data_IF_668935532757
#
_entry.id   IF_668935532757
#
_cell.length_a   1.000
_cell.length_b   1.000
_cell.length_c   1.000
_cell.angle_alpha   90.00
_cell.angle_beta   90.00
_cell.angle_gamma   90.00
#
_symmetry.space_group_name_H-M   'P 1'
#
loop_
_entity.id
_entity.type
_entity.pdbx_description
1 polymer ?
#
# COMPACT_ATOMS: atom_id res chain seq x y z
N UNK A 1 -29.67 0.42 -58.09
CA UNK A 1 -30.44 0.10 -56.84
C UNK A 1 -29.86 -0.61 -56.07
N UNK A 2 -28.45 -1.57 -55.68
CA UNK A 2 -28.13 -1.99 -54.99
C UNK A 2 -27.50 -1.60 -53.59
N UNK A 3 -26.83 -0.28 -54.24
CA UNK A 3 -25.98 0.39 -52.77
C UNK A 3 -27.20 0.62 -51.85
N UNK A 4 -28.38 0.94 -51.66
CA UNK A 4 -29.21 1.34 -50.95
C UNK A 4 -29.69 0.38 -50.06
N UNK A 5 -29.56 -0.93 -50.75
CA UNK A 5 -30.32 -2.33 -49.37
C UNK A 5 -29.12 -2.51 -48.64
N UNK A 6 -27.56 -2.67 -49.34
CA UNK A 6 -26.52 -2.25 -48.07
C UNK A 6 -26.16 -1.49 -47.31
N UNK A 7 -26.88 -0.01 -47.55
CA UNK A 7 -26.38 0.97 -46.42
C UNK A 7 -27.60 0.86 -45.07
N UNK A 8 -28.86 0.41 -45.62
CA UNK A 8 -30.04 -0.17 -44.92
C UNK A 8 -29.61 -1.21 -43.78
N UNK A 9 -29.24 -2.41 -44.71
CA UNK A 9 -28.42 -3.92 -43.78
C UNK A 9 -27.45 -3.36 -42.85
N UNK A 10 -26.83 -2.41 -42.95
CA UNK A 10 -25.79 -1.85 -42.27
C UNK A 10 -26.35 -0.80 -41.10
N UNK A 11 -27.02 -0.17 -42.03
CA UNK A 11 -27.88 0.39 -40.46
C UNK A 11 -28.27 -0.39 -39.41
N UNK A 12 -29.01 -1.33 -39.89
CA UNK A 12 -30.17 -2.22 -39.10
C UNK A 12 -29.28 -2.71 -38.27
N UNK A 13 -27.74 -3.91 -38.72
CA UNK A 13 -27.17 -4.14 -37.55
C UNK A 13 -26.29 -3.65 -36.97
N UNK A 14 -26.27 -2.36 -37.06
CA UNK A 14 -25.81 -1.58 -36.22
C UNK A 14 -26.75 -0.76 -34.63
N UNK A 15 -27.94 -0.69 -35.00
CA UNK A 15 -29.06 -0.48 -34.66
C UNK A 15 -28.93 -1.58 -33.20
N UNK A 16 -29.34 -2.91 -33.58
CA UNK A 16 -29.60 -4.07 -33.31
C UNK A 16 -28.07 -4.37 -32.34
N UNK A 17 -26.92 -3.95 -32.49
CA UNK A 17 -25.97 -4.39 -31.85
C UNK A 17 -26.09 -3.06 -30.32
N UNK A 18 -26.59 -1.87 -30.57
CA UNK A 18 -26.98 -0.58 -29.30
C UNK A 18 -27.68 -1.29 -28.65
N UNK A 19 -28.63 -2.44 -28.64
CA UNK A 19 -29.81 -2.67 -28.11
C UNK A 19 -29.12 -4.21 -26.98
N UNK A 20 -27.96 -4.04 -26.40
CA UNK A 20 -27.37 -5.42 -25.86
C UNK A 20 -26.24 -4.96 -24.88
N UNK A 21 -25.98 -3.80 -25.04
CA UNK A 21 -25.01 -3.40 -23.75
C UNK A 21 -26.09 -2.76 -22.72
N UNK A 22 -26.11 -3.82 -22.09
CA UNK A 22 -26.73 -3.62 -20.22
C UNK A 22 -25.05 -2.79 -19.16
N UNK A 23 -25.52 -1.99 -19.43
CA UNK A 23 -24.85 -1.13 -18.32
C UNK A 23 -25.66 -1.76 -16.80
N UNK A 24 -25.07 -2.96 -15.84
CA UNK A 24 -25.58 -3.11 -14.90
C UNK A 24 -24.60 -2.19 -13.74
N UNK A 25 -25.36 -1.22 -13.28
CA UNK A 25 -24.61 -0.72 -11.65
C UNK A 25 -25.70 -1.45 -10.82
N UNK A 26 -24.61 -2.62 -10.18
CA UNK A 26 -24.85 -3.15 -9.00
C UNK A 26 -24.81 -2.36 -8.27
N UNK A 27 -25.42 -2.19 -7.02
CA UNK A 27 -25.35 -1.46 -5.54
C UNK A 27 -24.04 -1.43 -5.28
N UNK A 28 -23.69 -0.91 -4.55
CA UNK A 28 -22.35 -0.87 -3.68
C UNK A 28 -22.91 -1.39 -2.34
N UNK A 29 -22.80 -2.71 -1.77
CA UNK A 29 -23.43 -2.88 -1.30
C UNK A 29 -23.46 -2.41 0.26
N UNK A 30 -24.48 -1.99 0.96
CA UNK A 30 -24.90 -1.18 1.85
C UNK A 30 -23.73 -1.35 2.91
N UNK A 31 -22.64 -0.88 3.77
CA UNK A 31 -21.96 -1.36 4.92
C UNK A 31 -22.90 -1.63 5.54
N UNK A 32 -23.72 -2.49 5.89
CA UNK A 32 -24.17 -3.60 6.90
C UNK A 32 -23.10 -3.40 8.20
N UNK A 33 -23.94 -2.82 9.35
CA UNK A 33 -22.41 -2.74 10.58
C UNK A 33 -21.85 -3.87 10.08
N UNK A 34 -20.35 -4.39 9.75
CA UNK A 34 -19.54 -5.67 9.62
C UNK A 34 -19.87 -6.14 11.01
N UNK A 35 -20.50 -7.34 10.78
CA UNK A 35 -20.48 -8.38 12.20
C UNK A 35 -18.86 -8.73 12.56
N UNK A 36 -19.42 -8.01 13.79
CA UNK A 36 -17.37 -8.00 14.60
C UNK A 36 -17.70 -6.88 15.22
N UNK A 37 -15.77 -7.18 15.93
CA UNK A 37 -15.47 -6.26 16.90
C UNK A 37 -14.82 -5.59 16.10
N UNK A 38 -14.46 -3.96 16.25
CA UNK A 38 -13.75 -3.15 15.77
C UNK A 38 -12.14 -3.63 16.14
N UNK A 39 -11.14 -3.19 15.79
CA UNK A 39 -10.27 -3.19 15.75
C UNK A 39 -9.71 -2.78 16.74
N UNK A 40 -8.93 -3.10 17.77
CA UNK A 40 -8.44 -2.34 18.79
C UNK A 40 -7.76 -0.75 18.44
N UNK A 41 -7.77 0.09 19.24
CA UNK A 41 -6.76 1.31 19.02
C UNK A 41 -5.56 1.65 18.71
N UNK A 42 -5.03 2.15 17.57
CA UNK A 42 -3.59 1.55 17.22
C UNK A 42 -3.27 0.20 16.64
N UNK A 43 -4.41 -0.45 16.26
CA UNK A 43 -3.95 -1.73 15.79
C UNK A 43 -3.81 -1.93 14.13
N UNK A 44 -2.76 -2.47 13.78
CA UNK A 44 -2.46 -2.59 12.34
C UNK A 44 -3.68 -2.92 11.33
N UNK A 45 -4.45 -2.81 10.29
CA UNK A 45 -5.38 -3.07 9.35
C UNK A 45 -4.77 -2.93 7.90
N UNK A 46 -5.26 -3.72 7.24
CA UNK A 46 -5.56 -5.66 8.12
C UNK A 46 -4.69 -5.77 9.16
N UNK A 47 -5.14 -6.88 9.89
CA UNK A 47 -4.34 -7.39 10.82
C UNK A 47 -3.57 -8.49 9.86
N UNK A 48 -2.30 -8.35 10.53
CA UNK A 48 -1.43 -9.29 9.77
C UNK A 48 -1.22 -10.81 10.35
N UNK A 49 -1.28 -11.71 9.84
CA UNK A 49 -1.41 -13.10 9.79
C UNK A 49 -0.61 -13.88 11.09
N UNK A 50 0.56 -13.20 11.95
CA UNK A 50 0.93 -13.16 12.67
C UNK A 50 1.35 -11.80 12.90
N UNK A 51 1.13 -11.41 14.53
CA UNK A 51 1.83 -10.00 15.29
C UNK A 51 1.97 -10.60 16.67
N UNK A 52 3.08 -10.45 17.08
CA UNK A 52 3.96 -9.92 18.26
C UNK A 52 4.30 -8.65 18.91
N UNK A 53 3.45 -8.33 19.42
CA UNK A 53 3.71 -6.87 20.13
C UNK A 53 3.98 -6.77 21.39
N UNK A 54 5.12 -5.83 21.78
CA UNK A 54 5.30 -5.56 23.31
C UNK A 54 4.45 -4.55 23.56
N UNK A 55 4.44 -4.50 25.03
CA UNK A 55 3.64 -2.90 25.54
C UNK A 55 5.20 -1.50 25.16
N UNK A 56 6.10 -1.68 24.74
CA UNK A 56 7.07 -0.88 24.91
C UNK A 56 7.25 -0.12 24.18
N UNK A 57 7.15 1.29 23.52
CA UNK A 57 7.54 1.85 22.83
C UNK A 57 8.71 2.88 21.81
N UNK A 58 8.77 3.23 20.77
CA UNK A 58 9.79 3.84 20.32
C UNK A 58 9.75 5.35 19.67
N UNK A 59 10.43 6.42 19.74
CA UNK A 59 10.43 7.80 19.03
C UNK A 59 10.91 7.48 18.25
N UNK A 60 10.08 8.61 17.20
CA UNK A 60 10.72 8.51 15.90
C UNK A 60 10.67 10.36 15.52
N UNK A 61 11.89 10.53 15.45
CA UNK A 61 12.02 12.00 14.97
C UNK A 61 12.24 12.51 13.38
N UNK A 62 11.61 13.10 13.14
CA UNK A 62 11.04 13.47 11.92
C UNK A 62 12.48 14.00 11.25
N UNK A 63 13.12 14.53 11.89
CA UNK A 63 14.73 15.39 11.47
C UNK A 63 15.41 14.57 11.49
N UNK A 64 15.38 13.46 11.98
CA UNK A 64 16.74 12.03 11.71
C UNK A 64 16.08 10.85 11.39
N UNK A 65 15.12 9.95 11.23
CA UNK A 65 14.54 9.51 10.67
C UNK A 65 14.63 8.83 9.16
N UNK A 66 15.38 7.67 9.00
CA UNK A 66 15.76 7.50 7.27
C UNK A 66 14.75 6.15 6.93
N UNK A 67 14.37 5.73 6.10
CA UNK A 67 14.35 4.37 5.50
C UNK A 67 14.76 4.36 4.31
N UNK A 68 15.51 3.11 4.32
CA UNK A 68 16.83 2.99 3.51
C UNK A 68 15.66 1.13 2.74
N UNK A 69 16.43 1.74 1.38
CA UNK A 69 16.47 0.22 0.62
C UNK A 69 17.56 -0.25 0.07
N UNK A 70 17.62 -1.51 -0.18
CA UNK A 70 18.80 -2.61 -0.99
C UNK A 70 18.47 -2.29 -2.33
N UNK A 71 17.33 -2.27 -2.66
CA UNK A 71 16.83 -2.27 -3.96
C UNK A 71 17.28 -1.11 -4.82
N UNK A 72 18.62 -0.94 -5.62
CA UNK A 72 18.65 0.45 -6.38
C UNK A 72 17.44 0.77 -7.85
N UNK A 73 17.98 1.68 -8.25
CA UNK A 73 16.85 1.90 -9.54
C UNK A 73 15.40 1.46 -9.66
N UNK A 74 14.85 1.26 -8.66
CA UNK A 74 13.00 1.04 -8.59
C UNK A 74 11.78 1.86 -8.50
N UNK A 75 11.22 2.13 -9.18
CA UNK A 75 10.65 3.95 -9.19
C UNK A 75 9.31 3.29 -8.28
N UNK A 76 8.65 2.04 -7.86
CA UNK A 76 7.60 1.59 -7.21
C UNK A 76 8.29 2.20 -5.81
N UNK A 77 9.41 1.56 -5.46
CA UNK A 77 9.85 1.77 -3.63
C UNK A 77 10.27 3.33 -3.73
N UNK A 78 10.61 3.63 -4.13
CA UNK A 78 11.12 4.96 -4.38
C UNK A 78 10.05 6.06 -3.95
N UNK A 79 8.59 6.22 -5.23
CA UNK A 79 7.40 6.52 -4.70
C UNK A 79 7.03 6.16 -4.23
N UNK A 80 6.83 5.26 -3.11
CA UNK A 80 6.28 4.60 -1.92
C UNK A 80 6.82 5.45 -0.68
N UNK A 81 8.57 5.30 -0.67
CA UNK A 81 9.40 5.88 0.63
C UNK A 81 8.63 7.29 0.20
N UNK A 82 8.68 8.03 -0.91
CA UNK A 82 8.30 9.35 -0.78
C UNK A 82 6.66 9.68 -0.28
N UNK A 83 6.14 8.88 -0.81
CA UNK A 83 4.57 8.90 -0.39
C UNK A 83 4.44 8.53 1.37
N UNK A 84 4.89 8.00 1.63
CA UNK A 84 5.12 7.16 3.32
C UNK A 84 5.85 8.10 3.75
N UNK A 85 6.89 8.76 3.75
CA UNK A 85 7.27 10.08 4.67
C UNK A 85 6.42 11.30 4.50
N UNK A 86 5.88 11.33 3.84
CA UNK A 86 4.38 12.44 4.03
C UNK A 86 3.01 12.12 4.93
N UNK A 87 2.62 10.90 4.89
CA UNK A 87 1.88 10.41 5.65
C UNK A 87 2.61 10.26 6.96
N UNK A 88 3.44 9.70 7.27
CA UNK A 88 4.29 9.75 8.81
C UNK A 88 4.71 10.96 9.30
N UNK A 89 4.83 12.20 8.81
CA UNK A 89 5.27 13.64 8.90
C UNK A 89 4.49 14.40 7.94
N UNK A 90 3.26 14.52 8.53
CA UNK A 90 2.34 15.30 7.50
C UNK A 90 2.81 16.77 8.35
N UNK A 91 2.94 18.14 7.10
CA UNK A 91 3.62 19.58 7.53
C UNK A 91 2.76 20.07 8.47
N UNK A 92 2.26 19.86 9.08
CA UNK A 92 1.12 20.22 10.35
C UNK A 92 1.67 20.00 11.52
N UNK A 93 2.38 19.16 11.72
CA UNK A 93 3.17 18.42 13.34
C UNK A 93 4.22 19.47 13.56
N UNK A 94 3.24 20.36 14.33
CA UNK A 94 4.21 21.16 15.14
C UNK A 94 4.61 20.37 16.37
N UNK A 95 6.29 19.92 16.34
CA UNK A 95 6.33 18.96 17.84
C UNK A 95 6.65 20.47 18.73
N UNK A 96 5.37 20.00 19.40
CA UNK A 96 5.61 20.81 21.05
C UNK A 96 6.35 20.57 21.69
N UNK A 97 7.28 20.97 21.98
CA UNK A 97 8.49 20.61 22.78
C UNK A 97 9.03 18.79 22.45
N UNK A 98 10.09 18.82 22.33
CA UNK A 98 10.93 17.68 22.97
C UNK A 98 11.05 17.50 24.75
N UNK A 99 10.13 17.59 25.51
CA UNK A 99 10.43 16.42 26.32
C UNK A 99 11.82 15.36 26.41
N UNK A 100 12.68 15.67 27.48
CA UNK A 100 14.00 14.74 26.90
C UNK A 100 13.54 13.66 26.58
N UNK A 101 13.17 13.26 25.22
CA UNK A 101 13.69 11.89 24.49
C UNK A 101 14.32 11.08 25.05
N UNK A 102 14.24 9.80 26.09
CA UNK A 102 15.13 8.46 26.21
C UNK A 102 15.91 8.03 24.95
N UNK A 103 16.90 8.65 24.20
CA UNK A 103 17.94 8.58 23.46
C UNK A 103 18.11 7.41 23.00
N UNK A 104 18.10 6.37 24.01
CA UNK A 104 18.18 5.01 23.60
C UNK A 104 16.90 3.72 22.90
N UNK A 105 15.53 4.98 22.79
CA UNK A 105 14.66 4.27 22.63
C UNK A 105 13.71 4.57 20.87
N UNK A 106 14.89 5.91 20.38
CA UNK A 106 14.93 6.83 19.50
C UNK A 106 15.47 5.42 18.48
N UNK A 107 14.46 5.49 17.78
CA UNK A 107 14.33 4.59 16.14
C UNK A 107 14.72 5.14 14.93
N UNK A 108 16.22 5.41 14.76
CA UNK A 108 16.46 5.97 13.71
C UNK A 108 16.30 5.67 12.33
N UNK A 109 15.92 4.02 11.70
CA UNK A 109 16.18 3.87 10.58
C UNK A 109 15.48 2.77 10.57
N UNK A 110 14.96 2.56 9.13
CA UNK A 110 14.07 1.46 9.02
C UNK A 110 14.91 0.84 7.46
N UNK A 111 15.61 -0.41 7.87
CA UNK A 111 15.88 -1.10 6.10
C UNK A 111 14.85 -2.35 5.13
N UNK A 112 14.43 -1.91 4.49
CA UNK A 112 13.71 -2.77 3.15
C UNK A 112 14.84 -3.24 2.38
N UNK A 113 15.02 -4.65 3.34
CA UNK A 113 15.28 -5.94 2.34
C UNK A 113 14.77 -6.56 1.13
N UNK A 114 14.52 -6.82 0.41
CA UNK A 114 14.42 -7.29 -0.83
C UNK A 114 15.13 -7.88 -1.30
N UNK A 115 14.95 -9.51 -1.83
CA UNK A 115 15.74 -10.70 -1.93
C UNK A 115 16.13 -10.54 -3.34
N UNK A 116 14.72 -10.41 -4.21
CA UNK A 116 14.86 -10.45 -5.85
C UNK A 116 15.00 -8.65 -6.05
N UNK A 117 15.96 -8.40 -6.83
CA UNK A 117 16.40 -7.29 -8.01
C UNK A 117 15.34 -6.90 -8.66
N UNK A 118 14.66 -7.79 -9.26
CA UNK A 118 13.63 -7.01 -10.51
C UNK A 118 13.19 -6.03 -9.45
N UNK A 119 12.79 -5.06 -10.21
CA UNK A 119 11.95 -4.20 -9.92
C UNK A 119 10.81 -3.98 -11.19
N UNK A 120 9.66 -5.38 -11.09
CA UNK A 120 8.70 -5.37 -12.32
C UNK A 120 7.83 -4.14 -12.31
N UNK A 121 7.39 -3.48 -13.31
CA UNK A 121 6.20 -2.29 -12.96
C UNK A 121 5.02 -2.57 -12.77
N UNK A 122 4.75 -3.75 -12.71
CA UNK A 122 2.78 -4.29 -12.75
C UNK A 122 2.95 -6.01 -12.24
N UNK A 123 1.90 -5.69 -10.77
CA UNK A 123 1.90 -7.23 -10.01
C UNK A 123 1.65 -8.27 -10.90
N UNK A 124 1.84 -9.14 -10.72
CA UNK A 124 1.06 -10.51 -11.27
C UNK A 124 0.36 -11.69 -10.34
N UNK A 125 -0.84 -12.20 -10.72
CA UNK A 125 -1.62 -13.05 -9.67
C UNK A 125 -0.66 -13.94 -8.76
N UNK A 126 0.13 -14.01 -9.04
CA UNK A 126 1.61 -15.33 -8.25
C UNK A 126 2.27 -14.50 -7.90
N UNK A 127 2.19 -13.06 -7.26
CA UNK A 127 3.28 -12.62 -6.94
C UNK A 127 3.34 -12.46 -5.17
N UNK A 128 4.61 -12.76 -5.04
CA UNK A 128 4.32 -13.34 -3.26
C UNK A 128 4.47 -11.23 -2.83
N UNK A 129 3.09 -11.74 -1.97
CA UNK A 129 3.11 -10.56 -0.78
C UNK A 129 3.52 -10.72 0.45
N UNK A 130 4.19 -11.82 0.61
CA UNK A 130 4.69 -11.48 2.13
C UNK A 130 5.65 -10.36 2.46
N UNK A 131 5.64 -10.69 4.00
CA UNK A 131 7.18 -10.06 4.47
C UNK A 131 7.02 -10.08 5.95
N UNK A 132 8.03 -9.79 6.55
CA UNK A 132 8.49 -9.67 7.41
C UNK A 132 8.92 -8.13 8.43
N UNK A 133 8.09 -7.47 9.88
CA UNK A 133 8.33 -6.59 9.92
C UNK A 133 9.00 -6.40 11.66
N UNK A 134 10.15 -6.32 11.78
CA UNK A 134 10.60 -6.34 13.13
C UNK A 134 11.64 -4.93 13.34
N UNK A 135 11.35 -4.74 14.93
CA UNK A 135 11.07 -3.30 15.11
C UNK A 135 12.21 -3.55 16.00
N UNK A 136 13.50 -3.18 16.51
CA UNK A 136 14.15 -3.16 17.44
C UNK A 136 14.44 -1.80 17.69
N UNK A 137 15.32 -1.17 19.30
CA UNK A 137 15.48 0.02 19.68
C UNK A 137 15.90 1.17 19.41
N UNK A 138 16.69 0.86 18.06
CA UNK A 138 16.91 1.59 17.06
C UNK A 138 16.83 2.10 15.98
N UNK A 139 16.20 0.78 15.28
CA UNK A 139 16.34 0.13 13.52
C UNK A 139 15.18 -0.55 13.38
N UNK A 140 14.43 -0.49 12.43
CA UNK A 140 13.65 -1.75 11.92
C UNK A 140 13.93 -2.26 10.77
N UNK A 141 13.45 -3.51 10.52
CA UNK A 141 13.95 -4.41 9.17
C UNK A 141 12.49 -5.01 8.75
N UNK A 142 12.37 -4.14 7.34
CA UNK A 142 11.35 -5.13 6.72
C UNK A 142 12.45 -6.13 5.59
N UNK A 143 11.61 -7.11 5.29
CA UNK A 143 12.06 -8.25 4.73
C UNK A 143 10.69 -9.06 3.43
N UNK A 144 11.40 -8.70 2.70
CA UNK A 144 10.25 -9.12 1.73
C UNK A 144 11.57 -10.05 0.36
N UNK A 145 10.09 -11.01 -0.09
CA UNK A 145 10.82 -11.70 -0.94
C UNK A 145 11.43 -10.64 -2.60
N UNK A 146 9.92 -10.21 -3.22
CA UNK A 146 10.22 -8.57 -3.92
C UNK A 146 9.81 -7.94 -3.48
N UNK A 147 9.31 -7.07 -4.51
CA UNK A 147 9.11 -5.61 -4.36
C UNK A 147 7.35 -5.46 -3.97
N UNK A 148 6.81 -6.35 -4.37
CA UNK A 148 5.25 -6.30 -3.68
C UNK A 148 5.10 -6.84 -2.06
N UNK A 149 5.87 -7.77 -1.83
CA UNK A 149 5.85 -7.97 -0.14
C UNK A 149 6.61 -6.65 0.06
N UNK A 150 7.50 -5.97 -0.51
CA UNK A 150 7.96 -5.01 0.66
C UNK A 150 7.06 -3.90 0.74
N UNK A 151 6.19 -3.60 -0.50
CA UNK A 151 5.02 -2.39 -0.32
C UNK A 151 4.26 -2.54 0.89
N UNK A 152 3.60 -4.09 0.99
CA UNK A 152 2.74 -4.40 2.28
C UNK A 152 3.27 -4.32 3.22
N UNK A 153 4.69 -4.54 3.47
CA UNK A 153 5.42 -4.20 4.80
C UNK A 153 5.89 -2.80 5.40
N UNK A 154 5.61 -1.81 3.94
CA UNK A 154 5.81 0.01 4.42
C UNK A 154 4.67 0.34 5.21
N UNK A 155 3.54 -0.42 4.49
CA UNK A 155 1.83 0.33 5.13
C UNK A 155 2.06 -0.34 6.44
#
# INVERSE_FOLDING_TARGET
MSYRLHIFQCLLTFIISIHHVYCIIDYIEAKYPLKGKPSAPNAPWPQPQYLNASSDYVYIDPNFFVIHSNLKDCDVIDNALQRYKSIFFPPKISIQNPDRLDESRILLSVFILIQSKQCHTYPQLRDDQSYNLTIESSYGIIYAENVWGALNGIE
#
